data_IF_607418957622
#
_entry.id   IF_607418957622
#
_cell.length_a   1.000
_cell.length_b   1.000
_cell.length_c   1.000
_cell.angle_alpha   90.00
_cell.angle_beta   90.00
_cell.angle_gamma   90.00
#
_symmetry.space_group_name_H-M   'P 1'
#
loop_
_entity.id
_entity.type
_entity.pdbx_description
1 polymer ?
#
# COMPACT_ATOMS: atom_id res chain seq x y z
N UNK A 1 -30.33 -34.02 -4.97
CA UNK A 1 -30.65 -32.90 -4.38
C UNK A 1 -30.51 -31.76 -5.37
N UNK A 2 -32.05 -31.65 -5.82
CA UNK A 2 -32.22 -30.84 -6.89
C UNK A 2 -32.04 -29.62 -6.97
N UNK A 3 -32.14 -28.59 -8.25
CA UNK A 3 -31.69 -27.36 -7.95
C UNK A 3 -33.04 -26.99 -9.25
N UNK A 4 -33.64 -26.00 -8.36
CA UNK A 4 -35.19 -25.91 -8.82
C UNK A 4 -34.67 -24.13 -9.41
N UNK A 5 -35.10 -24.26 -10.84
CA UNK A 5 -34.74 -23.23 -11.67
C UNK A 5 -35.80 -22.52 -11.70
N UNK A 6 -35.97 -21.54 -11.46
CA UNK A 6 -37.31 -20.46 -11.74
C UNK A 6 -36.93 -19.13 -12.59
N UNK A 7 -37.53 -19.24 -14.10
CA UNK A 7 -37.20 -18.05 -14.73
C UNK A 7 -38.75 -17.23 -14.88
N UNK A 8 -38.66 -16.28 -14.58
CA UNK A 8 -39.66 -14.96 -14.91
C UNK A 8 -38.55 -13.93 -15.68
N UNK A 9 -39.64 -13.79 -17.05
CA UNK A 9 -39.62 -12.77 -17.93
C UNK A 9 -40.83 -11.82 -18.09
N UNK A 10 -40.61 -10.96 -17.63
CA UNK A 10 -41.10 -9.71 -18.41
C UNK A 10 -40.67 -8.07 -19.14
N UNK A 11 -41.87 -8.75 -20.17
CA UNK A 11 -41.62 -7.57 -21.61
C UNK A 11 -42.77 -6.62 -22.02
N UNK A 12 -42.78 -5.54 -21.55
CA UNK A 12 -43.30 -4.15 -22.09
C UNK A 12 -42.75 -3.16 -22.43
N UNK A 13 -42.81 -2.78 -24.17
CA UNK A 13 -42.43 -1.39 -24.90
C UNK A 13 -43.06 -0.61 -25.20
N UNK A 14 -42.50 0.29 -25.39
CA UNK A 14 -42.97 1.14 -26.40
C UNK A 14 -42.11 2.18 -27.14
N UNK A 15 -42.09 2.44 -28.27
CA UNK A 15 -41.51 3.20 -29.44
C UNK A 15 -41.81 4.21 -29.34
N UNK A 16 -41.20 5.69 -29.86
CA UNK A 16 -41.44 6.99 -30.34
C UNK A 16 -40.23 7.30 -31.21
N UNK A 17 -40.63 8.01 -32.12
CA UNK A 17 -39.91 8.02 -33.59
C UNK A 17 -39.54 9.43 -33.73
N UNK A 18 -38.12 9.36 -34.66
CA UNK A 18 -37.75 10.55 -35.19
C UNK A 18 -37.38 11.40 -35.29
N UNK A 19 -36.40 12.46 -35.62
CA UNK A 19 -35.93 13.55 -36.15
C UNK A 19 -34.30 13.94 -35.56
N UNK A 20 -33.49 14.59 -36.17
CA UNK A 20 -33.74 15.68 -37.87
C UNK A 20 -32.07 15.55 -38.32
N UNK A 21 -31.64 15.21 -38.96
CA UNK A 21 -30.36 15.38 -39.46
C UNK A 21 -29.56 17.04 -39.62
N UNK A 22 -28.61 17.00 -38.91
CA UNK A 22 -27.47 18.12 -38.76
C UNK A 22 -26.25 17.61 -38.78
N UNK A 23 -25.39 17.23 -40.34
CA UNK A 23 -23.98 17.40 -40.23
C UNK A 23 -23.71 18.70 -39.53
N UNK A 24 -22.73 18.54 -38.95
CA UNK A 24 -22.04 19.99 -38.63
C UNK A 24 -20.40 19.58 -38.51
N UNK A 25 -19.48 19.59 -39.09
CA UNK A 25 -18.01 19.62 -39.09
C UNK A 25 -17.62 20.63 -37.98
N UNK A 26 -17.37 19.82 -36.83
CA UNK A 26 -16.32 20.83 -36.23
C UNK A 26 -15.51 19.56 -34.94
N UNK A 27 -14.69 20.34 -35.68
CA UNK A 27 -13.17 19.73 -34.99
C UNK A 27 -12.90 20.12 -33.42
N UNK A 28 -13.55 19.70 -32.81
CA UNK A 28 -13.28 19.71 -31.39
C UNK A 28 -11.88 19.33 -30.84
N UNK A 29 -10.79 19.82 -30.68
CA UNK A 29 -9.46 19.89 -30.17
C UNK A 29 -9.17 19.04 -28.91
N UNK A 30 -9.19 18.37 -29.13
CA UNK A 30 -9.40 17.16 -27.14
C UNK A 30 -7.89 18.11 -26.84
N UNK A 31 -8.45 19.45 -25.77
CA UNK A 31 -8.11 19.83 -25.05
C UNK A 31 -7.79 18.80 -24.04
N UNK A 32 -7.10 17.50 -24.26
CA UNK A 32 -6.66 17.08 -23.28
C UNK A 32 -6.38 18.01 -21.42
N UNK A 33 -7.27 17.16 -20.65
CA UNK A 33 -7.65 17.75 -19.83
C UNK A 33 -5.87 17.24 -19.19
N UNK A 34 -5.08 18.12 -18.83
CA UNK A 34 -4.13 17.75 -18.26
C UNK A 34 -3.80 17.54 -16.83
N UNK A 35 -4.92 16.44 -16.37
CA UNK A 35 -4.71 15.73 -15.61
C UNK A 35 -3.29 15.94 -14.43
N UNK A 36 -3.39 17.51 -13.83
CA UNK A 36 -2.25 17.64 -12.66
C UNK A 36 -1.96 16.30 -11.88
N UNK A 37 -0.44 15.66 -12.74
CA UNK A 37 0.18 14.85 -11.76
C UNK A 37 0.77 15.29 -10.52
N UNK A 38 -0.07 15.55 -9.40
CA UNK A 38 0.68 15.24 -7.98
C UNK A 38 1.86 14.29 -8.35
N UNK A 39 2.44 14.77 -7.58
CA UNK A 39 3.77 13.95 -7.94
C UNK A 39 3.59 12.37 -7.13
N UNK A 40 3.66 10.87 -7.37
CA UNK A 40 3.27 9.96 -6.82
C UNK A 40 4.39 9.83 -6.03
N UNK A 41 3.88 9.70 -4.49
CA UNK A 41 4.94 9.27 -4.14
C UNK A 41 5.40 7.55 -3.96
N UNK A 42 7.09 7.10 -4.09
CA UNK A 42 7.46 6.29 -4.47
C UNK A 42 6.64 4.82 -3.83
N UNK A 43 6.13 4.01 -4.24
CA UNK A 43 6.04 2.65 -3.35
C UNK A 43 7.28 2.29 -2.41
N UNK A 44 6.50 1.29 -1.28
CA UNK A 44 7.19 1.24 -0.09
C UNK A 44 7.68 0.28 -0.60
N UNK A 45 8.80 -0.04 0.63
CA UNK A 45 9.08 -1.85 0.47
C UNK A 45 8.36 -2.63 1.45
N UNK A 46 8.00 -3.64 0.76
CA UNK A 46 6.91 -4.72 1.72
C UNK A 46 7.68 -5.70 1.89
N UNK A 47 7.91 -6.51 3.11
CA UNK A 47 8.04 -7.62 3.51
C UNK A 47 7.68 -8.09 5.02
N UNK A 48 7.78 -9.84 4.72
CA UNK A 48 7.51 -9.98 6.28
C UNK A 48 8.30 -10.44 7.52
N UNK A 49 8.15 -10.32 8.60
CA UNK A 49 9.38 -11.11 9.84
C UNK A 49 9.97 -12.08 8.98
N UNK A 50 9.54 -12.87 8.83
CA UNK A 50 10.36 -14.17 8.30
C UNK A 50 11.58 -13.45 6.61
N UNK A 51 11.09 -13.00 6.11
CA UNK A 51 12.01 -12.22 5.39
C UNK A 51 12.95 -11.30 5.49
N UNK A 52 12.34 -11.00 7.34
CA UNK A 52 13.46 -9.23 7.72
C UNK A 52 14.55 -10.57 8.30
N UNK A 53 14.40 -11.30 8.90
CA UNK A 53 15.77 -12.63 9.36
C UNK A 53 16.32 -13.09 8.20
N UNK A 54 15.81 -13.36 6.84
CA UNK A 54 16.46 -13.89 5.92
C UNK A 54 16.65 -13.12 5.02
N UNK A 55 17.02 -12.06 5.08
CA UNK A 55 16.89 -11.33 3.83
C UNK A 55 18.04 -9.95 4.27
N UNK A 56 19.22 -10.15 5.78
CA UNK A 56 20.12 -9.28 5.88
C UNK A 56 21.49 -8.62 5.07
N UNK A 57 21.67 -7.59 4.82
CA UNK A 57 21.11 -6.03 4.89
C UNK A 57 19.72 -5.97 4.02
N UNK A 58 18.92 -5.44 4.32
CA UNK A 58 17.91 -4.87 3.97
C UNK A 58 18.29 -3.03 2.98
N UNK A 59 17.83 -2.97 1.99
CA UNK A 59 18.38 -1.81 1.40
C UNK A 59 17.24 -0.66 1.05
N UNK A 60 16.80 0.34 1.77
CA UNK A 60 15.64 1.10 1.16
C UNK A 60 15.85 2.52 0.95
N UNK A 61 15.78 2.95 -0.05
CA UNK A 61 15.81 4.58 -0.32
C UNK A 61 15.05 5.48 0.62
N UNK A 62 15.76 6.57 0.68
CA UNK A 62 14.95 7.52 0.51
C UNK A 62 13.52 8.26 0.60
N UNK A 63 12.73 8.66 1.45
CA UNK A 63 10.95 8.40 0.91
C UNK A 63 10.46 7.82 0.57
N UNK A 64 10.75 5.90 1.05
CA UNK A 64 10.35 4.81 0.73
C UNK A 64 10.40 4.22 2.09
N UNK A 65 9.42 4.01 2.78
CA UNK A 65 9.41 3.42 4.15
C UNK A 65 9.76 1.87 4.26
N UNK A 66 10.01 1.34 4.74
CA UNK A 66 9.73 -0.43 4.96
C UNK A 66 8.58 -0.49 5.60
N UNK A 67 7.75 -1.45 5.31
CA UNK A 67 6.21 -2.04 6.08
C UNK A 67 6.31 -2.96 6.06
N UNK A 68 6.37 -3.94 7.44
CA UNK A 68 6.18 -4.74 7.85
C UNK A 68 4.84 -5.56 7.47
N UNK A 69 4.45 -6.42 6.19
CA UNK A 69 3.40 -7.26 6.87
C UNK A 69 3.24 -8.28 7.69
N UNK A 70 2.54 -7.88 8.57
CA UNK A 70 2.59 -8.52 9.65
C UNK A 70 0.84 -9.70 9.62
N UNK A 71 0.45 -9.19 7.95
CA UNK A 71 -1.01 -10.21 8.51
C UNK A 71 -2.54 -9.40 9.34
N UNK A 72 -3.00 -9.84 10.16
CA UNK A 72 -4.14 -9.59 10.69
C UNK A 72 -4.35 -8.90 12.11
N UNK A 73 -2.92 -9.11 12.64
CA UNK A 73 -2.31 -8.81 14.20
C UNK A 73 -1.52 -7.59 14.43
N UNK A 74 -1.64 -6.25 13.02
CA UNK A 74 -0.59 -5.53 12.68
C UNK A 74 -0.32 -4.49 14.57
N UNK A 75 -2.24 -4.66 15.18
CA UNK A 75 -1.64 -3.50 16.16
C UNK A 75 -1.07 -4.10 17.14
N UNK A 76 -0.54 -5.20 17.51
CA UNK A 76 0.34 -6.02 18.23
C UNK A 76 1.61 -5.83 18.43
N UNK A 77 2.09 -5.95 16.86
CA UNK A 77 3.42 -5.32 16.63
C UNK A 77 4.15 -3.62 17.14
N UNK A 78 3.54 -3.88 18.46
CA UNK A 78 4.18 -2.10 18.65
C UNK A 78 5.94 -2.31 19.30
N UNK A 79 6.53 -3.09 19.53
CA UNK A 79 7.81 -3.11 19.92
C UNK A 79 8.81 -3.10 18.80
N UNK A 80 9.67 -1.99 19.03
CA UNK A 80 11.10 -2.60 17.58
C UNK A 80 11.58 -1.11 18.33
N UNK A 81 12.48 -1.08 17.61
CA UNK A 81 14.16 -0.06 17.65
C UNK A 81 15.14 -0.11 16.26
N UNK A 82 16.18 0.95 16.61
CA UNK A 82 17.08 1.13 15.54
C UNK A 82 18.61 1.72 16.55
N UNK A 83 19.52 1.49 16.10
CA UNK A 83 20.64 1.57 16.96
C UNK A 83 21.12 2.51 16.77
N UNK A 84 20.69 3.28 15.48
CA UNK A 84 20.80 4.65 14.91
C UNK A 84 19.36 5.11 14.59
N UNK A 85 18.45 5.95 15.27
CA UNK A 85 17.31 6.58 15.21
C UNK A 85 17.77 7.71 14.39
N UNK A 86 18.55 8.19 13.35
CA UNK A 86 18.55 9.88 12.82
C UNK A 86 18.90 8.80 11.62
N UNK A 87 19.05 7.44 11.52
CA UNK A 87 19.23 7.09 10.39
C UNK A 87 17.97 6.42 9.64
N UNK A 88 16.84 5.43 10.57
CA UNK A 88 15.71 5.09 10.43
C UNK A 88 15.16 5.21 12.02
N UNK A 89 13.71 5.39 11.42
CA UNK A 89 12.97 5.24 13.00
C UNK A 89 11.61 4.50 12.55
N UNK A 90 11.84 3.34 13.93
CA UNK A 90 11.30 2.23 13.82
C UNK A 90 9.19 3.17 14.06
N UNK A 91 8.17 2.49 13.35
CA UNK A 91 7.00 3.16 13.51
C UNK A 91 5.79 1.59 13.88
N UNK A 92 5.30 1.93 14.89
CA UNK A 92 4.94 0.94 15.45
C UNK A 92 3.19 0.26 15.33
N UNK A 93 2.74 -0.76 14.85
CA UNK A 93 1.63 -1.02 14.11
C UNK A 93 0.41 -0.57 15.25
N UNK A 94 -0.68 -0.01 14.92
CA UNK A 94 -1.85 0.75 15.00
C UNK A 94 -3.13 0.30 14.87
N UNK A 95 -4.05 0.53 15.20
CA UNK A 95 -5.79 0.44 14.71
C UNK A 95 -6.11 1.74 15.67
N UNK A 96 -6.81 2.83 14.69
CA UNK A 96 -7.12 3.83 15.40
C UNK A 96 -8.66 4.07 15.13
N UNK A 97 -9.34 2.89 15.28
CA UNK A 97 -10.72 2.73 14.80
C UNK A 97 -11.51 2.69 13.74
N UNK A 98 -10.60 3.37 12.60
CA UNK A 98 -10.90 3.34 11.17
C UNK A 98 -10.47 2.56 10.43
N UNK A 99 -8.47 2.31 10.56
CA UNK A 99 -7.96 1.84 10.03
C UNK A 99 -6.93 0.52 10.61
N UNK A 100 -6.33 0.25 10.20
CA UNK A 100 -5.13 -0.72 10.88
C UNK A 100 -3.58 -0.04 10.05
N UNK A 101 -2.83 0.03 10.46
CA UNK A 101 -1.45 0.34 10.04
C UNK A 101 -0.76 -1.00 10.40
N UNK A 102 0.03 -1.31 9.78
CA UNK A 102 1.34 -1.98 9.44
C UNK A 102 2.14 -1.70 10.41
N UNK A 103 3.43 -2.48 11.41
CA UNK A 103 4.92 -1.59 11.75
C UNK A 103 5.68 -1.30 10.03
N UNK A 104 6.61 -0.73 10.76
CA UNK A 104 7.67 -0.42 9.65
C UNK A 104 8.89 0.51 10.50
N UNK A 105 9.58 1.03 9.11
CA UNK A 105 10.83 1.85 9.10
C UNK A 105 10.90 2.75 8.48
N UNK A 106 10.67 4.10 8.79
CA UNK A 106 10.56 5.58 7.81
C UNK A 106 12.28 5.90 8.09
N UNK A 107 12.85 5.89 6.81
CA UNK A 107 13.82 6.04 6.12
C UNK A 107 14.26 7.52 6.54
N UNK A 108 15.08 8.39 7.51
CA UNK A 108 15.60 9.58 7.74
C UNK A 108 16.68 10.09 6.77
N UNK A 109 17.80 9.56 7.22
CA UNK A 109 18.94 9.96 6.34
C UNK A 109 19.93 8.74 6.11
N UNK A 110 20.37 8.84 4.86
CA UNK A 110 21.36 7.94 3.96
C UNK A 110 22.60 7.31 4.86
N UNK A 111 22.70 6.21 5.05
CA UNK A 111 23.76 5.06 6.15
C UNK A 111 23.08 3.83 6.49
N UNK A 112 23.81 3.23 6.91
CA UNK A 112 23.46 1.86 7.89
C UNK A 112 23.14 1.77 9.36
N UNK A 113 21.98 1.02 9.64
CA UNK A 113 21.58 0.91 10.97
C UNK A 113 21.24 -0.70 11.62
N UNK A 114 21.60 -1.05 12.45
CA UNK A 114 20.57 -2.67 12.67
C UNK A 114 19.24 -2.13 13.48
N UNK A 115 18.08 -2.92 12.84
CA UNK A 115 16.96 -2.42 13.44
C UNK A 115 16.82 -3.93 14.02
N UNK A 116 15.82 -3.74 15.16
CA UNK A 116 15.15 -4.95 16.10
C UNK A 116 13.39 -4.52 15.56
N UNK A 117 12.70 -5.97 15.55
CA UNK A 117 11.50 -5.61 16.08
C UNK A 117 11.28 -7.26 16.56
N UNK A 118 10.13 -6.95 17.85
CA UNK A 118 9.92 -8.51 18.52
C UNK A 118 8.36 -8.95 18.47
N UNK A 119 8.72 -10.22 18.14
CA UNK A 119 7.40 -10.50 17.82
C UNK A 119 6.48 -11.02 19.05
N UNK A 120 5.15 -10.28 18.95
CA UNK A 120 4.16 -10.14 19.68
C UNK A 120 3.69 -11.90 20.77
N UNK A 121 3.71 -12.64 19.96
CA UNK A 121 3.65 -13.90 19.88
C UNK A 121 4.24 -14.97 20.61
N UNK A 122 5.39 -15.11 20.07
CA UNK A 122 6.61 -15.55 20.50
C UNK A 122 7.94 -15.02 21.40
N UNK A 123 7.08 -13.70 21.49
CA UNK A 123 8.60 -12.53 22.31
C UNK A 123 9.66 -13.16 21.66
N UNK A 124 9.89 -13.31 20.44
CA UNK A 124 11.36 -13.47 19.73
C UNK A 124 11.21 -12.17 19.28
N UNK A 125 12.94 -11.99 19.21
CA UNK A 125 13.63 -10.65 18.63
C UNK A 125 14.05 -11.39 16.81
N UNK A 126 13.50 -10.32 16.24
CA UNK A 126 14.42 -10.31 14.85
C UNK A 126 15.01 -9.33 14.59
N UNK A 127 16.33 -9.41 14.29
CA UNK A 127 17.40 -8.68 13.91
C UNK A 127 17.53 -8.48 12.42
N UNK A 128 17.88 -7.30 12.29
CA UNK A 128 18.32 -7.42 10.51
C UNK A 128 19.12 -5.77 10.67
N UNK A 129 19.73 -5.85 9.66
CA UNK A 129 20.63 -4.72 9.47
C UNK A 129 19.25 -3.17 8.12
N UNK A 130 19.25 -2.39 8.38
CA UNK A 130 18.88 -1.47 7.09
C UNK A 130 19.72 -0.68 6.53
N UNK A 131 19.88 -0.69 5.51
CA UNK A 131 20.92 0.55 4.56
C UNK A 131 19.98 1.60 3.40
N UNK A 132 20.21 2.66 4.05
CA UNK A 132 19.25 3.90 3.73
C UNK A 132 20.17 4.79 2.12
N UNK A 133 19.48 4.15 1.30
CA UNK A 133 20.27 4.90 0.34
C UNK A 133 19.62 6.34 -0.64
N UNK A 134 20.18 7.35 -1.38
CA UNK A 134 19.56 8.48 -1.71
C UNK A 134 19.25 7.30 -3.66
N UNK A 135 17.82 7.52 -3.51
CA UNK A 135 17.29 6.89 -4.42
C UNK A 135 17.37 7.48 -5.63
#
# INVERSE_FOLDING_TARGET
MELRVLAIAITIGMPIALASCAANSQEAMTTESEMNTSAAMPAPVILTPEELAKNSPITIAMYRPLVINVASNAASWTEGSTADDTIARFAPGRNDGSATFNPGFTPLNPGGTTATIKDPETSENIVFDIVVEVG
#
